data_IF_262768290852
#
_entry.id   IF_262768290852
#
_cell.length_a   1.000
_cell.length_b   1.000
_cell.length_c   1.000
_cell.angle_alpha   90.00
_cell.angle_beta   90.00
_cell.angle_gamma   90.00
#
_symmetry.space_group_name_H-M   'P 1'
#
loop_
_entity.id
_entity.type
_entity.pdbx_description
1 polymer ?
#
# COMPACT_ATOMS: atom_id res chain seq x y z
N UNK A 1 15.58 -16.77 -1.18
CA UNK A 1 14.44 -16.74 -1.47
C UNK A 1 13.50 -16.50 -0.45
N UNK A 2 13.75 -16.81 1.01
CA UNK A 2 13.48 -16.81 2.39
C UNK A 2 13.19 -15.27 2.69
N UNK A 3 14.21 -14.34 2.34
CA UNK A 3 14.74 -13.13 2.64
C UNK A 3 13.37 -12.39 2.10
N UNK A 4 13.31 -12.32 0.86
CA UNK A 4 12.25 -11.93 0.37
C UNK A 4 10.64 -11.73 0.56
N UNK A 5 10.01 -12.74 0.99
CA UNK A 5 8.74 -13.04 0.68
C UNK A 5 8.36 -12.75 2.12
N UNK A 6 9.28 -12.47 3.39
CA UNK A 6 8.45 -12.56 4.75
C UNK A 6 8.77 -10.96 4.88
N UNK A 7 9.31 -9.96 4.01
CA UNK A 7 9.58 -8.61 3.96
C UNK A 7 7.89 -8.09 3.34
N UNK A 8 7.56 -8.48 2.09
CA UNK A 8 6.13 -8.25 1.74
C UNK A 8 4.93 -8.49 2.50
N UNK A 9 5.09 -9.47 3.19
CA UNK A 9 4.01 -10.03 3.84
C UNK A 9 3.77 -8.86 5.28
N UNK A 10 5.06 -8.60 5.45
CA UNK A 10 5.33 -7.64 6.80
C UNK A 10 4.55 -6.75 6.59
N UNK A 11 4.88 -5.86 5.05
CA UNK A 11 4.17 -4.94 4.58
C UNK A 11 2.91 -4.87 4.39
N UNK A 12 2.29 -5.70 4.13
CA UNK A 12 0.90 -6.27 3.67
C UNK A 12 0.35 -6.12 4.96
N UNK A 13 0.68 -6.48 6.02
CA UNK A 13 0.20 -6.37 7.38
C UNK A 13 0.15 -5.19 8.11
N UNK A 14 0.80 -4.29 7.70
CA UNK A 14 1.02 -2.96 7.90
C UNK A 14 -0.15 -2.01 7.18
N UNK A 15 -0.30 -2.35 6.09
CA UNK A 15 -1.20 -1.72 5.57
C UNK A 15 -2.89 -2.23 6.20
N UNK A 16 -2.85 -3.72 6.60
CA UNK A 16 -3.84 -4.19 6.76
C UNK A 16 -4.58 -3.45 8.07
N UNK A 17 -3.32 -3.09 8.95
CA UNK A 17 -3.60 -2.53 10.46
C UNK A 17 -3.31 -1.24 9.67
N UNK A 18 -3.79 -0.76 9.11
CA UNK A 18 -3.96 0.86 8.91
C UNK A 18 -3.02 1.82 8.50
N UNK A 19 -1.85 1.25 8.77
CA UNK A 19 -0.88 1.97 8.23
C UNK A 19 -0.52 2.41 6.89
N UNK A 20 -0.54 3.77 6.60
CA UNK A 20 -0.69 4.33 4.85
C UNK A 20 0.43 5.57 5.53
N UNK A 21 0.27 5.97 3.97
CA UNK A 21 1.19 7.50 3.67
C UNK A 21 2.65 7.36 3.86
N UNK A 22 3.74 8.88 3.41
CA UNK A 22 5.15 8.41 3.75
C UNK A 22 5.54 9.07 4.71
N UNK A 23 7.22 9.00 4.89
CA UNK A 23 7.75 9.46 5.59
C UNK A 23 8.23 11.38 5.11
N UNK A 24 9.14 11.69 5.19
CA UNK A 24 10.20 12.82 4.96
C UNK A 24 10.71 12.49 4.00
N UNK A 25 11.58 11.14 3.96
CA UNK A 25 11.73 10.98 2.31
C UNK A 25 11.03 10.22 1.34
N UNK A 26 9.80 10.75 1.62
CA UNK A 26 9.01 10.21 0.91
C UNK A 26 8.65 8.03 0.52
N UNK A 27 9.20 7.75 1.35
CA UNK A 27 9.32 5.73 1.57
C UNK A 27 7.92 5.96 2.68
N UNK A 28 7.23 4.61 1.74
CA UNK A 28 6.17 4.63 2.58
C UNK A 28 6.55 4.09 4.29
N UNK A 29 5.29 4.16 5.00
CA UNK A 29 5.34 3.90 6.74
C UNK A 29 5.19 2.38 6.72
N UNK A 30 5.19 1.51 5.84
CA UNK A 30 4.93 0.07 6.64
C UNK A 30 6.07 -0.32 5.59
N UNK A 31 7.13 0.49 4.61
CA UNK A 31 8.59 0.46 4.76
C UNK A 31 9.06 0.14 6.00
N UNK A 32 9.13 1.53 6.34
CA UNK A 32 9.96 2.24 7.46
C UNK A 32 9.31 1.51 8.84
N UNK A 33 8.82 1.13 9.42
CA UNK A 33 8.85 -0.09 10.10
C UNK A 33 8.93 -1.37 10.32
N UNK A 34 8.53 -1.85 8.63
CA UNK A 34 9.22 -3.34 8.64
C UNK A 34 10.85 -3.42 8.65
N UNK A 35 11.24 -2.28 7.88
CA UNK A 35 12.55 -1.87 7.94
C UNK A 35 13.18 -1.47 9.38
N UNK A 36 12.64 -0.60 10.01
CA UNK A 36 13.24 -0.52 11.73
C UNK A 36 13.51 -1.55 12.40
N UNK A 37 12.11 -3.00 12.45
CA UNK A 37 12.19 -4.26 12.96
C UNK A 37 12.97 -5.09 12.56
N UNK A 38 13.38 -5.11 11.63
CA UNK A 38 14.71 -5.86 10.91
C UNK A 38 15.82 -5.47 11.45
N UNK A 39 16.12 -4.12 11.48
CA UNK A 39 17.50 -3.86 11.80
C UNK A 39 17.64 -3.91 13.12
N UNK A 40 16.65 -3.84 14.21
CA UNK A 40 16.93 -3.27 15.77
C UNK A 40 16.32 -4.45 16.43
N UNK A 41 15.26 -5.29 15.85
CA UNK A 41 14.68 -6.22 16.76
C UNK A 41 14.93 -7.67 16.00
N UNK A 42 13.76 -8.48 15.92
CA UNK A 42 14.04 -10.09 15.08
C UNK A 42 12.09 -9.86 14.77
N UNK A 43 12.47 -9.80 13.29
CA UNK A 43 11.36 -9.66 12.52
C UNK A 43 11.10 -11.17 12.18
N UNK A 44 11.35 -12.06 12.38
CA UNK A 44 10.68 -13.47 12.09
C UNK A 44 9.70 -13.62 13.66
N UNK A 45 9.17 -12.80 14.61
CA UNK A 45 8.15 -12.31 15.37
C UNK A 45 6.92 -12.19 15.02
N UNK A 46 7.06 -11.08 13.68
CA UNK A 46 6.05 -10.67 12.89
C UNK A 46 5.53 -9.24 13.13
N UNK A 47 5.61 -8.33 12.22
CA UNK A 47 5.19 -6.50 12.64
C UNK A 47 3.99 -7.01 13.36
N UNK A 48 3.09 -7.12 13.20
CA UNK A 48 1.54 -7.36 14.05
C UNK A 48 1.70 -7.42 15.52
N UNK A 49 2.99 -8.55 15.87
CA UNK A 49 3.60 -7.94 17.13
C UNK A 49 4.12 -7.56 17.85
N UNK A 50 5.04 -6.53 17.04
CA UNK A 50 5.56 -4.96 18.06
C UNK A 50 4.52 -4.47 17.93
N UNK A 51 3.49 -4.35 16.70
CA UNK A 51 2.53 -3.12 16.84
C UNK A 51 1.15 -3.24 17.85
N UNK A 52 0.86 -3.95 18.05
CA UNK A 52 0.05 -4.52 19.15
C UNK A 52 0.17 -4.26 20.10
N UNK A 53 2.03 -4.93 20.78
CA UNK A 53 2.68 -4.55 21.38
C UNK A 53 2.74 -2.99 22.03
N UNK A 54 3.21 -2.52 20.98
CA UNK A 54 3.30 -0.95 21.29
C UNK A 54 2.07 -0.69 21.50
N UNK A 55 0.75 -0.40 20.75
CA UNK A 55 -0.70 -0.03 21.22
C UNK A 55 -0.91 -0.25 22.52
N UNK A 56 -0.57 -1.55 22.82
CA UNK A 56 -0.82 -2.01 24.48
C UNK A 56 0.02 -0.93 25.86
N UNK A 57 1.20 -0.64 24.95
CA UNK A 57 1.98 0.17 26.22
C UNK A 57 1.88 1.78 25.89
N UNK A 58 1.50 1.91 25.05
CA UNK A 58 1.63 3.71 24.61
C UNK A 58 -0.18 4.04 24.28
N UNK A 59 -1.34 3.31 24.40
CA UNK A 59 -2.71 3.75 24.13
C UNK A 59 -2.82 4.38 22.60
N UNK A 60 -1.40 4.29 21.80
CA UNK A 60 -1.80 4.97 20.22
C UNK A 60 -2.15 3.51 19.22
N UNK A 61 -2.67 4.56 18.34
CA UNK A 61 -3.10 3.47 17.10
C UNK A 61 -1.86 3.39 16.52
N UNK A 62 -1.96 2.45 15.42
CA UNK A 62 -0.88 1.89 14.40
C UNK A 62 -0.35 2.77 13.53
N UNK A 63 -1.04 3.51 12.87
CA UNK A 63 -0.88 4.78 12.27
C UNK A 63 -0.04 5.45 13.21
N UNK A 64 -0.48 6.00 14.10
CA UNK A 64 0.62 7.46 15.27
C UNK A 64 1.41 6.62 15.53
N UNK A 65 1.72 5.35 15.71
CA UNK A 65 3.10 4.60 16.32
C UNK A 65 4.04 4.63 15.07
N UNK A 66 3.29 4.43 13.46
CA UNK A 66 4.77 4.43 12.44
C UNK A 66 4.81 5.34 12.12
N UNK A 67 4.40 6.79 12.17
CA UNK A 67 5.00 7.61 12.12
C UNK A 67 5.63 8.33 13.29
N UNK A 68 5.91 8.05 14.60
CA UNK A 68 6.75 7.87 15.48
C UNK A 68 7.91 7.38 15.82
N UNK A 69 7.58 5.95 15.06
CA UNK A 69 8.92 5.15 14.25
C UNK A 69 10.01 5.89 13.53
N UNK A 70 8.92 6.42 12.21
CA UNK A 70 9.92 7.13 11.01
C UNK A 70 10.35 8.76 11.74
N UNK A 71 9.91 9.28 12.64
CA UNK A 71 10.54 10.30 13.30
C UNK A 71 11.58 9.79 14.62
N UNK A 72 11.82 8.78 14.91
CA UNK A 72 12.28 7.92 15.84
C UNK A 72 12.07 8.58 17.43
N UNK A 73 11.18 8.61 17.19
CA UNK A 73 10.49 9.39 18.25
C UNK A 73 10.26 8.00 19.15
N UNK A 74 10.15 6.86 19.17
CA UNK A 74 9.26 5.38 19.15
C UNK A 74 10.54 4.12 18.57
N UNK A 75 10.74 3.87 20.17
CA UNK A 75 11.82 2.74 19.81
C UNK A 75 10.76 1.09 20.06
N UNK A 76 10.05 0.35 19.16
CA UNK A 76 8.78 -0.25 19.35
C UNK A 76 9.45 -1.67 19.38
N UNK A 77 11.05 -1.93 19.64
CA UNK A 77 11.70 -3.21 19.43
C UNK A 77 11.91 -3.55 20.72
N UNK A 78 12.43 -2.69 21.87
CA UNK A 78 12.76 -2.32 23.45
C UNK A 78 11.46 -2.10 24.50
N UNK A 79 10.31 -2.51 23.71
CA UNK A 79 9.22 -2.60 25.20
C UNK A 79 9.19 -3.62 26.09
N UNK A 80 8.49 -3.75 26.55
CA UNK A 80 8.41 -4.86 27.63
C UNK A 80 6.96 -5.39 27.07
N UNK A 81 6.86 -7.20 26.52
CA UNK A 81 6.09 -7.55 26.13
C UNK A 81 5.22 -7.97 27.14
N UNK A 82 3.80 -7.77 26.28
CA UNK A 82 2.43 -8.19 27.32
C UNK A 82 2.07 -9.78 26.37
N UNK A 83 1.43 -10.46 26.78
CA UNK A 83 0.78 -11.28 26.36
C UNK A 83 0.60 -11.80 25.46
N UNK A 84 0.49 -12.56 24.58
CA UNK A 84 0.45 -12.87 23.06
C UNK A 84 -1.54 -12.77 22.56
N UNK A 85 -1.80 -13.07 23.82
CA UNK A 85 -3.47 -13.16 23.53
C UNK A 85 -3.91 -11.78 24.03
N UNK A 86 -3.60 -10.73 24.22
CA UNK A 86 -3.21 -9.24 24.97
C UNK A 86 -3.57 -8.41 23.44
N UNK A 87 -2.05 -8.89 23.02
CA UNK A 87 -2.00 -8.01 22.02
C UNK A 87 -2.39 -8.45 20.49
N UNK A 88 -3.30 -10.17 20.42
CA UNK A 88 -4.27 -10.35 19.43
C UNK A 88 -5.80 -9.81 19.38
N UNK A 89 -5.86 -9.81 20.73
CA UNK A 89 -6.76 -8.88 20.98
C UNK A 89 -6.97 -7.47 20.27
N UNK A 90 -6.33 -6.67 21.50
CA UNK A 90 -5.66 -5.32 20.45
C UNK A 90 -6.08 -5.22 19.17
N UNK A 91 -5.27 -5.93 18.03
CA UNK A 91 -5.06 -5.74 16.63
C UNK A 91 -6.75 -6.31 16.27
N UNK A 92 -7.52 -7.23 16.91
CA UNK A 92 -8.81 -8.08 16.25
C UNK A 92 -9.40 -7.20 15.73
N UNK A 93 -10.11 -6.00 16.49
CA UNK A 93 -11.17 -4.93 15.65
C UNK A 93 -10.51 -4.17 14.79
N UNK A 94 -9.02 -3.36 14.19
CA UNK A 94 -8.73 -3.15 13.18
C UNK A 94 -8.50 -4.17 12.27
N UNK A 95 -7.82 -4.94 12.23
CA UNK A 95 -7.74 -6.15 11.14
C UNK A 95 -9.47 -6.52 10.86
N UNK A 96 -10.49 -7.30 11.72
CA UNK A 96 -11.29 -7.30 10.98
C UNK A 96 -12.63 -5.64 9.90
N UNK A 97 -11.87 -5.10 10.34
CA UNK A 97 -12.55 -3.64 10.13
C UNK A 97 -12.19 -3.28 8.87
N UNK A 98 -10.41 -3.74 8.72
CA UNK A 98 -10.01 -3.48 7.16
C UNK A 98 -10.17 -5.19 6.28
N UNK A 99 -10.34 -6.11 6.81
CA UNK A 99 -10.69 -6.88 5.73
C UNK A 99 -12.87 -7.16 5.67
N UNK A 100 -13.35 -6.54 6.40
CA UNK A 100 -14.41 -5.89 5.95
C UNK A 100 -14.50 -4.99 4.88
N UNK A 101 -13.60 -4.28 4.97
CA UNK A 101 -13.61 -3.07 3.55
C UNK A 101 -13.19 -3.86 2.50
N UNK A 102 -11.98 -4.50 2.66
CA UNK A 102 -11.72 -5.14 0.99
C UNK A 102 -12.52 -6.31 0.85
N UNK A 103 -13.62 -6.86 1.73
CA UNK A 103 -14.75 -7.46 1.01
C UNK A 103 -15.88 -6.40 0.46
N UNK A 104 -16.12 -5.59 1.09
CA UNK A 104 -17.02 -4.54 0.65
C UNK A 104 -16.53 -3.68 -1.08
N UNK A 105 -15.68 -3.47 -1.30
CA UNK A 105 -14.74 -3.49 -2.45
C UNK A 105 -14.37 -4.05 -3.59
N UNK A 106 -14.90 -5.52 -3.00
CA UNK A 106 -14.58 -6.78 -3.99
C UNK A 106 -16.39 -6.64 -4.62
N UNK A 107 -17.22 -6.91 -3.70
CA UNK A 107 -18.44 -6.73 -3.75
C UNK A 107 -18.85 -5.86 -4.40
N UNK A 108 -18.44 -4.56 -4.53
CA UNK A 108 -19.09 -3.47 -5.35
C UNK A 108 -18.34 -3.67 -6.46
N UNK A 109 -16.93 -4.44 -7.07
CA UNK A 109 -16.69 -4.75 -8.18
C UNK A 109 -17.45 -5.63 -9.20
N UNK A 110 -17.62 -6.68 -8.14
CA UNK A 110 -18.62 -7.91 -8.63
C UNK A 110 -20.09 -7.61 -9.05
N UNK A 111 -20.34 -6.30 -8.36
CA UNK A 111 -21.61 -5.86 -8.83
C UNK A 111 -21.83 -4.68 -10.02
N UNK A 112 -20.48 -4.14 -10.29
CA UNK A 112 -20.30 -3.46 -11.82
C UNK A 112 -20.38 -4.43 -12.91
N UNK A 113 -19.08 -5.75 -12.73
CA UNK A 113 -19.71 -6.34 -13.30
C UNK A 113 -20.49 -7.44 -13.51
N UNK A 114 -21.35 -7.76 -12.85
CA UNK A 114 -22.90 -7.94 -13.06
C UNK A 114 -23.77 -6.64 -13.67
N UNK A 115 -23.54 -5.78 -13.54
CA UNK A 115 -24.70 -4.48 -14.42
C UNK A 115 -24.24 -4.24 -15.92
N UNK A 116 -22.64 -4.14 -15.86
CA UNK A 116 -22.35 -3.30 -17.07
C UNK A 116 -21.55 -5.17 -18.11
N UNK A 117 -21.45 -5.60 -17.49
CA UNK A 117 -20.93 -6.87 -18.35
C UNK A 117 -19.68 -7.10 -18.02
N UNK A 118 -18.69 -8.42 -18.22
CA UNK A 118 -17.74 -8.51 -18.07
C UNK A 118 -17.64 -9.34 -20.16
N UNK A 119 -16.49 -8.40 -20.97
CA UNK A 119 -16.95 -8.58 -22.11
C UNK A 119 -15.63 -9.69 -22.61
N UNK A 120 -16.11 -10.80 -23.02
CA UNK A 120 -15.19 -12.10 -23.49
C UNK A 120 -14.10 -11.24 -24.32
N UNK A 121 -12.80 -11.67 -24.22
CA UNK A 121 -11.99 -11.33 -25.33
C UNK A 121 -12.13 -11.68 -26.70
N UNK A 122 -11.02 -10.83 -27.48
CA UNK A 122 -9.68 -10.11 -26.90
C UNK A 122 -10.27 -9.06 -25.93
N UNK A 123 -8.88 -8.69 -24.77
CA UNK A 123 -9.37 -6.82 -24.91
C UNK A 123 -8.38 -6.16 -25.46
N UNK A 124 -9.22 -4.67 -25.97
CA UNK A 124 -8.30 -3.87 -26.10
C UNK A 124 -7.77 -3.27 -24.86
N UNK A 125 -6.12 -3.60 -24.92
CA UNK A 125 -5.26 -2.98 -24.15
C UNK A 125 -4.58 -1.69 -24.47
N UNK A 126 -4.83 -0.23 -23.77
CA UNK A 126 -3.99 0.89 -24.05
C UNK A 126 -2.79 1.03 -23.03
N UNK A 127 -2.01 1.48 -23.08
CA UNK A 127 -0.96 2.09 -22.23
C UNK A 127 -1.26 3.86 -22.58
N UNK A 128 -1.28 4.39 -21.30
CA UNK A 128 -0.86 5.80 -21.42
C UNK A 128 0.11 6.05 -20.23
N UNK A 129 1.61 6.71 -21.47
CA UNK A 129 2.81 7.10 -20.32
C UNK A 129 3.66 8.22 -21.25
N UNK A 130 2.76 9.33 -20.82
CA UNK A 130 3.20 10.62 -21.27
C UNK A 130 4.55 10.95 -20.93
N UNK A 131 4.89 10.43 -19.75
CA UNK A 131 4.95 11.23 -18.00
C UNK A 131 4.57 12.24 -17.77
N UNK A 132 3.56 12.52 -18.01
CA UNK A 132 2.77 13.57 -17.35
C UNK A 132 1.45 13.05 -17.42
N UNK A 133 0.51 12.69 -15.74
CA UNK A 133 -0.69 12.69 -15.37
C UNK A 133 -1.78 13.12 -16.03
N UNK A 134 -1.46 14.09 -15.94
CA UNK A 134 -2.44 14.91 -16.24
C UNK A 134 -3.31 14.47 -18.37
N UNK A 135 -1.88 14.93 -19.02
CA UNK A 135 -2.23 14.09 -20.71
C UNK A 135 -2.36 12.80 -20.58
N UNK A 136 -2.07 12.48 -19.68
CA UNK A 136 -1.91 10.11 -19.67
C UNK A 136 -3.58 10.68 -19.33
N UNK A 137 -4.51 11.25 -18.52
CA UNK A 137 -5.25 11.11 -18.31
C UNK A 137 -6.83 11.78 -19.61
N UNK A 138 -6.10 12.56 -20.23
CA UNK A 138 -6.70 12.97 -21.68
C UNK A 138 -6.55 11.77 -22.55
N UNK A 139 -5.40 11.35 -22.59
CA UNK A 139 -5.78 9.99 -23.71
C UNK A 139 -6.32 9.06 -22.86
N UNK A 140 -6.25 8.52 -21.86
CA UNK A 140 -7.31 7.27 -21.18
C UNK A 140 -8.45 7.26 -21.40
N UNK A 141 -8.80 8.85 -21.17
CA UNK A 141 -10.51 8.96 -21.36
C UNK A 141 -10.77 8.76 -22.66
N UNK A 142 -9.67 9.80 -23.59
CA UNK A 142 -9.96 9.03 -24.98
C UNK A 142 -10.33 8.15 -25.58
N UNK A 143 -9.24 7.04 -24.90
CA UNK A 143 -9.27 5.81 -24.93
C UNK A 143 -10.16 4.60 -24.37
N UNK A 144 -10.64 5.20 -23.62
CA UNK A 144 -11.97 4.15 -23.07
C UNK A 144 -13.58 4.75 -23.75
N UNK A 145 -13.19 6.26 -24.30
CA UNK A 145 -14.47 6.70 -25.20
C UNK A 145 -14.28 5.39 -26.41
N UNK A 146 -13.10 5.27 -26.88
CA UNK A 146 -13.12 4.71 -28.42
C UNK A 146 -13.38 3.14 -28.15
N UNK A 147 -13.26 2.59 -26.75
CA UNK A 147 -13.90 1.11 -26.68
C UNK A 147 -12.39 0.10 -25.89
N UNK A 148 -12.01 1.37 -25.66
CA UNK A 148 -10.73 0.70 -24.71
C UNK A 148 -10.90 -0.07 -23.17
N UNK A 149 -10.58 -1.50 -23.62
CA UNK A 149 -10.97 -2.52 -21.86
C UNK A 149 -10.36 -2.62 -20.89
N UNK A 150 -9.07 -2.22 -21.40
CA UNK A 150 -7.73 -2.04 -20.04
C UNK A 150 -7.12 -0.57 -20.35
N UNK A 151 -6.61 0.25 -19.27
CA UNK A 151 -6.18 1.18 -19.45
C UNK A 151 -4.97 0.85 -18.71
N UNK A 152 -3.79 0.78 -19.08
CA UNK A 152 -2.01 0.81 -17.86
C UNK A 152 -1.48 2.22 -18.16
N UNK A 153 -1.72 2.76 -17.02
CA UNK A 153 -0.77 3.63 -16.40
C UNK A 153 0.95 3.49 -16.01
N UNK A 154 1.90 2.73 -16.56
CA UNK A 154 3.27 2.96 -16.35
C UNK A 154 3.84 4.09 -16.73
N UNK A 155 4.74 3.72 -15.57
CA UNK A 155 5.91 4.93 -15.11
C UNK A 155 7.14 4.27 -15.51
N UNK A 156 7.96 3.01 -15.06
CA UNK A 156 9.07 2.43 -15.41
C UNK A 156 8.75 1.27 -15.53
N UNK A 157 9.94 0.01 -16.39
CA UNK A 157 9.66 -1.26 -16.27
C UNK A 157 10.01 -1.56 -14.76
N UNK A 158 9.46 -2.26 -14.33
CA UNK A 158 8.95 -2.82 -12.78
C UNK A 158 8.38 -2.29 -12.31
N UNK A 159 8.07 -0.99 -11.80
CA UNK A 159 7.03 -0.10 -10.54
C UNK A 159 5.81 -0.85 -10.39
N UNK A 160 4.93 -1.75 -11.03
CA UNK A 160 4.21 -2.40 -10.66
C UNK A 160 4.30 -3.20 -9.84
N UNK A 161 5.83 -3.93 -10.03
CA UNK A 161 6.49 -4.70 -8.85
C UNK A 161 6.80 -4.75 -7.36
N UNK A 162 7.05 -3.15 -7.08
CA UNK A 162 7.74 -2.44 -6.60
C UNK A 162 6.11 -1.42 -5.22
N UNK A 163 6.34 -2.64 -4.33
CA UNK A 163 5.46 -1.15 -2.96
C UNK A 163 6.14 0.44 -2.70
N UNK A 164 7.28 0.43 -3.57
CA UNK A 164 7.87 1.55 -3.28
C UNK A 164 8.76 2.08 -4.66
N UNK A 165 9.06 3.13 -5.24
CA UNK A 165 9.23 3.51 -6.12
C UNK A 165 10.74 4.89 -5.30
N UNK A 166 11.91 4.26 -5.59
CA UNK A 166 12.22 5.28 -5.38
C UNK A 166 12.32 7.15 -5.77
N UNK A 167 13.00 7.80 -5.06
CA UNK A 167 12.74 9.48 -5.65
C UNK A 167 13.91 8.99 -7.46
N UNK A 168 13.31 9.52 -8.25
CA UNK A 168 14.54 9.48 -9.30
C UNK A 168 14.34 8.04 -10.20
N UNK A 169 13.89 7.26 -9.43
CA UNK A 169 13.67 6.04 -10.77
C UNK A 169 12.29 6.21 -11.39
N UNK A 170 12.03 6.86 -11.61
CA UNK A 170 11.11 7.21 -13.31
C UNK A 170 11.42 8.08 -13.90
N UNK A 171 11.02 7.57 -15.19
CA UNK A 171 11.50 7.73 -16.57
C UNK A 171 11.28 9.50 -17.40
N UNK A 172 10.56 10.13 -16.20
CA UNK A 172 9.88 11.01 -16.34
C UNK A 172 10.46 12.23 -15.31
N UNK A 173 11.37 11.74 -14.57
CA UNK A 173 11.75 12.96 -13.00
C UNK A 173 10.21 12.99 -12.14
N UNK A 174 9.19 12.16 -12.23
CA UNK A 174 8.05 12.09 -11.63
C UNK A 174 8.25 11.39 -9.97
N UNK A 175 9.39 11.98 -9.25
CA UNK A 175 9.80 10.95 -8.08
C UNK A 175 8.45 9.79 -7.14
N UNK A 176 9.71 8.92 -7.28
CA UNK A 176 8.74 8.32 -5.86
C UNK A 176 7.70 7.27 -5.70
N UNK A 177 7.46 6.89 -4.43
CA UNK A 177 6.08 6.24 -4.28
C UNK A 177 4.79 7.27 -4.17
N UNK A 178 4.85 8.10 -3.82
CA UNK A 178 3.98 8.63 -3.89
C UNK A 178 3.62 9.52 -5.28
N UNK A 179 4.27 9.98 -5.67
CA UNK A 179 4.10 9.84 -7.37
C UNK A 179 2.84 8.63 -8.12
N UNK A 180 3.70 7.73 -7.63
CA UNK A 180 2.70 6.66 -8.47
C UNK A 180 1.33 5.95 -8.01
N UNK A 181 1.18 6.62 -6.49
CA UNK A 181 0.05 6.44 -5.69
C UNK A 181 -0.90 7.67 -6.42
N UNK A 182 -0.01 8.72 -6.31
CA UNK A 182 -1.80 9.68 -6.79
C UNK A 182 -1.71 9.78 -8.38
N UNK A 183 -0.98 9.35 -8.87
CA UNK A 183 -1.13 8.98 -10.56
C UNK A 183 -2.05 8.07 -10.58
N UNK A 184 -2.03 6.79 -9.85
CA UNK A 184 -3.07 5.87 -9.89
C UNK A 184 -4.60 6.67 -9.26
N UNK A 185 -4.72 7.36 -8.35
CA UNK A 185 -5.71 7.70 -7.56
C UNK A 185 -6.29 8.90 -9.13
N UNK A 186 -5.82 9.68 -9.31
CA UNK A 186 -5.78 10.84 -10.21
C UNK A 186 -6.95 10.09 -11.38
N UNK A 187 -5.85 8.82 -12.43
CA UNK A 187 -6.56 8.02 -13.62
C UNK A 187 -7.96 7.31 -13.35
N UNK A 188 -8.08 6.97 -11.76
CA UNK A 188 -9.24 6.26 -11.82
C UNK A 188 -10.14 6.90 -11.32
N UNK A 189 -10.30 8.16 -10.62
CA UNK A 189 -10.99 9.63 -10.17
C UNK A 189 -11.32 9.72 -12.10
N UNK A 190 -10.72 10.06 -13.27
CA UNK A 190 -10.80 10.53 -14.47
C UNK A 190 -11.86 9.38 -14.85
N UNK A 191 -11.60 8.52 -14.77
CA UNK A 191 -12.37 6.98 -15.45
C UNK A 191 -13.28 6.86 -15.00
#
# INVERSE_FOLDING_TARGET
>A
VDAHSTVTVERTICRLLGIDGIDEFEVPLPNVVVDFIKENGNISLGVAKYLGNAMLETGLKPQEIAERVAKKELDITKMKWHDDFEIKLALKEIAEANVERIKSNRAKREEYLNVYGDKKGPYIYVIVATGNIYEDVTQAVAAARQGADVIAVIRTTGQSLLDYVPYGATTEGFGGTMATQENFRIMRKAL
#
